data_IF_467045805579
#
_entry.id   IF_467045805579
#
_cell.length_a   1.000
_cell.length_b   1.000
_cell.length_c   1.000
_cell.angle_alpha   90.00
_cell.angle_beta   90.00
_cell.angle_gamma   90.00
#
_symmetry.space_group_name_H-M   'P 1'
#
loop_
_entity.id
_entity.type
_entity.pdbx_description
1 polymer ?
#
# COMPACT_ATOMS: atom_id res chain seq x y z
N UNK A 1 -36.46 -30.11 1.19
CA UNK A 1 -35.39 -30.23 2.75
C UNK A 1 -34.97 -28.43 2.89
N UNK A 2 -35.95 -28.11 3.46
CA UNK A 2 -35.19 -26.64 3.85
C UNK A 2 -33.72 -26.82 5.19
N UNK A 3 -32.41 -26.18 4.65
CA UNK A 3 -31.83 -25.94 5.88
C UNK A 3 -31.79 -24.71 6.26
N UNK A 4 -32.33 -24.39 7.01
CA UNK A 4 -32.04 -22.60 7.56
C UNK A 4 -30.46 -22.99 8.57
N UNK A 5 -29.30 -22.15 7.96
CA UNK A 5 -28.17 -22.01 8.63
C UNK A 5 -28.70 -21.12 9.44
N UNK A 6 -28.51 -20.84 10.82
CA UNK A 6 -28.30 -19.93 11.66
C UNK A 6 -26.66 -19.66 11.75
N UNK A 7 -26.55 -18.15 11.65
CA UNK A 7 -25.06 -17.39 11.86
C UNK A 7 -25.15 -16.94 12.98
N UNK A 8 -24.53 -17.48 14.00
CA UNK A 8 -23.54 -17.07 15.32
C UNK A 8 -22.94 -15.89 15.09
N UNK A 9 -23.70 -14.65 15.59
CA UNK A 9 -22.54 -13.15 15.75
C UNK A 9 -21.67 -13.45 16.41
N UNK A 10 -20.21 -13.50 16.76
CA UNK A 10 -19.36 -13.82 17.67
C UNK A 10 -19.38 -11.84 17.73
N UNK A 11 -19.52 -11.41 18.54
CA UNK A 11 -19.10 -9.90 18.91
C UNK A 11 -17.55 -10.39 19.91
N UNK A 12 -16.54 -9.21 19.10
CA UNK A 12 -15.54 -9.37 19.65
C UNK A 12 -14.96 -8.10 20.58
N UNK A 13 -14.84 -8.43 22.15
CA UNK A 13 -14.77 -7.25 22.87
C UNK A 13 -13.53 -6.71 22.30
N UNK A 14 -13.50 -5.16 22.17
CA UNK A 14 -11.91 -4.50 21.92
C UNK A 14 -11.98 -3.85 23.21
N UNK A 15 -10.84 -4.73 24.34
CA UNK A 15 -10.26 -4.10 25.84
C UNK A 15 -9.38 -3.00 25.46
N UNK A 16 -9.36 -1.92 25.03
CA UNK A 16 -8.54 -0.64 25.64
C UNK A 16 -7.75 -0.62 26.75
N UNK A 17 -6.70 -1.40 27.33
CA UNK A 17 -5.73 -0.68 28.21
C UNK A 17 -5.49 0.90 28.36
N UNK A 18 -5.49 1.62 29.08
CA UNK A 18 -4.69 1.95 28.97
C UNK A 18 -3.24 2.32 29.53
N UNK A 19 -2.59 2.56 29.08
CA UNK A 19 -0.89 2.86 29.52
C UNK A 19 -0.54 3.63 30.25
N UNK A 20 -0.28 3.81 31.45
CA UNK A 20 0.21 4.03 32.71
C UNK A 20 1.57 4.63 32.60
N UNK A 21 2.01 5.81 32.00
CA UNK A 21 3.42 6.48 32.63
C UNK A 21 3.22 7.47 33.42
N UNK A 22 3.43 7.13 34.42
CA UNK A 22 3.89 7.04 35.83
C UNK A 22 5.21 6.85 36.11
N UNK A 23 6.23 7.68 35.64
CA UNK A 23 7.49 7.61 36.51
C UNK A 23 8.32 8.66 35.85
N UNK A 24 7.89 9.78 36.38
CA UNK A 24 9.23 10.89 36.25
C UNK A 24 8.93 11.64 37.55
N UNK A 25 9.49 11.86 38.44
CA UNK A 25 9.54 12.63 40.26
C UNK A 25 10.32 13.79 39.32
N UNK A 26 9.23 15.02 39.28
CA UNK A 26 9.98 16.03 39.25
C UNK A 26 10.48 16.98 40.47
N UNK A 27 11.37 17.62 40.98
CA UNK A 27 12.05 18.16 42.11
C UNK A 27 11.49 19.17 42.15
N UNK A 28 10.70 19.17 43.47
CA UNK A 28 10.30 20.63 43.59
C UNK A 28 10.84 21.61 43.34
N UNK A 29 10.29 22.68 42.80
CA UNK A 29 10.91 23.91 42.28
C UNK A 29 10.51 24.97 43.52
N UNK A 30 11.21 25.27 44.23
CA UNK A 30 11.13 26.96 45.15
C UNK A 30 10.43 28.10 44.23
N UNK A 31 9.80 28.25 43.92
CA UNK A 31 9.46 29.85 43.55
C UNK A 31 9.87 31.33 43.59
N UNK A 32 10.90 31.79 42.98
CA UNK A 32 11.34 33.06 42.85
C UNK A 32 10.59 33.71 42.01
N UNK A 33 10.18 35.43 42.51
CA UNK A 33 9.43 36.30 42.17
C UNK A 33 9.82 36.62 40.28
N UNK A 34 8.42 36.10 39.42
CA UNK A 34 8.84 36.50 37.88
C UNK A 34 8.97 37.64 37.67
N UNK A 35 9.65 38.16 36.90
CA UNK A 35 9.80 39.04 35.85
C UNK A 35 8.76 39.20 34.89
N UNK A 36 7.79 39.98 34.73
CA UNK A 36 6.69 39.95 33.52
C UNK A 36 7.48 40.41 32.41
N UNK A 37 7.15 39.14 31.95
CA UNK A 37 8.09 38.70 30.08
C UNK A 37 7.20 40.24 29.35
N UNK A 38 7.05 40.83 28.70
CA UNK A 38 6.41 41.63 27.60
C UNK A 38 6.69 40.53 26.73
N UNK A 39 5.03 40.70 26.21
CA UNK A 39 5.23 39.87 24.99
C UNK A 39 5.85 40.40 23.84
N UNK A 40 6.79 39.68 23.34
CA UNK A 40 7.50 39.44 22.00
C UNK A 40 6.76 38.27 21.35
N UNK A 41 6.32 39.38 19.86
CA UNK A 41 5.52 39.79 18.81
C UNK A 41 6.09 38.08 18.26
N UNK A 42 5.82 37.18 17.95
CA UNK A 42 6.37 36.05 17.18
C UNK A 42 5.54 36.84 15.35
N UNK A 43 6.65 36.94 14.86
CA UNK A 43 6.54 37.74 13.21
C UNK A 43 6.74 35.85 12.85
N UNK A 44 5.54 35.25 12.26
CA UNK A 44 5.46 34.51 11.77
C UNK A 44 5.45 34.80 10.26
N UNK A 45 6.55 34.52 9.83
CA UNK A 45 6.46 34.57 8.39
C UNK A 45 5.83 32.91 7.96
N UNK A 46 5.24 33.42 7.24
CA UNK A 46 4.05 32.23 6.88
C UNK A 46 5.30 31.56 5.33
N UNK A 47 5.85 30.78 5.06
CA UNK A 47 6.36 29.64 4.58
C UNK A 47 5.73 29.99 3.37
N UNK A 48 6.35 30.18 1.89
CA UNK A 48 5.42 29.55 0.72
C UNK A 48 5.09 28.40 0.27
N UNK A 49 3.67 28.21 0.34
CA UNK A 49 3.17 27.06 0.18
C UNK A 49 3.40 26.79 -1.31
N UNK A 50 4.17 26.14 -1.99
CA UNK A 50 4.36 25.82 -3.40
C UNK A 50 3.41 24.94 -4.07
N UNK A 51 2.61 25.19 -4.95
CA UNK A 51 1.89 24.40 -5.58
C UNK A 51 2.08 23.38 -6.51
N UNK A 52 1.79 22.26 -5.43
CA UNK A 52 1.64 20.51 -6.04
C UNK A 52 1.54 19.97 -7.54
N UNK A 53 2.54 19.71 -7.93
CA UNK A 53 2.49 19.45 -9.56
C UNK A 53 3.34 18.11 -9.33
N UNK A 54 3.11 17.26 -10.16
CA UNK A 54 3.53 15.90 -10.47
C UNK A 54 3.33 15.06 -11.83
N UNK A 55 3.68 14.11 -12.49
CA UNK A 55 3.33 13.39 -13.13
C UNK A 55 4.52 12.40 -13.31
N UNK A 56 3.67 10.70 -13.31
CA UNK A 56 4.97 9.16 -13.65
C UNK A 56 3.86 8.47 -13.69
N UNK A 57 4.92 7.59 -14.46
CA UNK A 57 4.07 6.09 -15.52
C UNK A 57 5.42 5.12 -15.09
N UNK A 58 4.84 4.01 -15.02
CA UNK A 58 5.88 2.86 -14.84
C UNK A 58 4.83 1.32 -15.64
N UNK A 59 5.85 0.77 -15.50
CA UNK A 59 5.36 -0.71 -16.05
C UNK A 59 6.07 -1.69 -15.72
N UNK A 60 5.23 -2.92 -15.43
CA UNK A 60 6.00 -4.16 -14.99
C UNK A 60 5.63 -5.29 -16.86
N UNK A 61 6.22 -5.79 -17.13
CA UNK A 61 6.25 -7.13 -18.38
C UNK A 61 7.34 -8.05 -18.14
N UNK A 62 7.16 -9.09 -17.21
CA UNK A 62 8.10 -9.75 -16.95
C UNK A 62 6.98 -11.28 -17.13
N UNK A 63 7.86 -11.57 -18.59
CA UNK A 63 7.38 -13.11 -19.10
C UNK A 63 7.62 -14.16 -18.49
N UNK A 64 8.64 -14.40 -17.43
CA UNK A 64 9.19 -15.53 -16.85
C UNK A 64 7.48 -15.39 -15.73
N UNK A 65 7.00 -14.37 -14.81
CA UNK A 65 6.24 -14.82 -13.73
C UNK A 65 5.13 -14.61 -14.33
N UNK A 66 5.17 -13.61 -14.99
CA UNK A 66 3.52 -13.31 -16.13
C UNK A 66 3.00 -12.39 -15.66
N UNK A 67 3.61 -11.41 -15.07
CA UNK A 67 2.99 -10.46 -14.35
C UNK A 67 3.51 -9.04 -15.35
N UNK A 68 2.05 -8.64 -16.06
CA UNK A 68 1.98 -7.63 -16.84
C UNK A 68 0.90 -6.37 -16.14
N UNK A 69 1.83 -5.23 -16.24
CA UNK A 69 0.74 -4.03 -15.09
C UNK A 69 1.73 -2.98 -15.55
N UNK A 70 0.50 -1.65 -15.70
CA UNK A 70 0.88 -0.57 -15.58
C UNK A 70 0.57 0.55 -14.98
N UNK A 71 0.92 1.71 -14.63
CA UNK A 71 0.56 2.53 -14.07
C UNK A 71 0.95 3.84 -14.32
N UNK A 72 -0.35 5.01 -14.48
CA UNK A 72 0.17 6.31 -15.04
C UNK A 72 -0.45 7.44 -13.98
N UNK A 73 -0.07 8.61 -13.08
CA UNK A 73 -1.02 9.27 -12.78
C UNK A 73 -0.24 10.68 -13.05
N UNK A 74 -1.03 11.48 -12.51
CA UNK A 74 -0.90 13.01 -12.45
C UNK A 74 -1.36 13.73 -11.35
N UNK A 75 -0.78 14.72 -10.55
CA UNK A 75 -1.45 15.74 -9.74
C UNK A 75 -1.35 17.09 -10.35
N UNK A 76 -2.56 17.76 -10.28
CA UNK A 76 -2.16 19.23 -10.57
C UNK A 76 -3.32 19.67 -9.70
N UNK A 77 -2.65 20.41 -8.57
CA UNK A 77 -2.84 21.10 -7.13
C UNK A 77 -3.94 20.10 -6.59
N UNK A 78 -5.14 20.14 -6.13
CA UNK A 78 -5.74 19.29 -5.44
C UNK A 78 -6.25 18.33 -6.10
N UNK A 79 -6.06 17.96 -7.43
CA UNK A 79 -6.34 17.10 -7.92
C UNK A 79 -5.54 16.41 -8.77
N UNK A 80 -5.72 14.75 -8.45
CA UNK A 80 -4.65 13.50 -9.01
C UNK A 80 -5.89 12.49 -9.76
N UNK A 81 -5.13 12.40 -10.92
CA UNK A 81 -5.99 11.63 -11.91
C UNK A 81 -4.87 10.61 -12.17
N UNK A 82 -5.17 9.26 -12.73
CA UNK A 82 -4.18 8.22 -13.14
C UNK A 82 -5.58 6.98 -13.36
N UNK A 83 -4.51 5.93 -14.12
CA UNK A 83 -5.18 4.67 -14.16
C UNK A 83 -4.37 3.88 -13.93
N UNK A 84 -4.40 2.58 -13.11
CA UNK A 84 -3.74 1.15 -13.04
C UNK A 84 -4.39 0.13 -13.69
N UNK A 85 -3.17 -1.08 -14.66
CA UNK A 85 -4.33 -1.95 -15.71
C UNK A 85 -2.87 -3.24 -15.16
N UNK A 86 -3.53 -4.05 -14.58
CA UNK A 86 -3.29 -5.31 -14.53
C UNK A 86 -3.90 -7.08 -15.42
N UNK A 87 -2.94 -7.48 -16.03
CA UNK A 87 -3.33 -8.93 -16.51
C UNK A 87 -3.29 -10.11 -15.70
N UNK A 88 -4.72 -10.26 -15.00
CA UNK A 88 -5.34 -11.46 -14.28
C UNK A 88 -4.83 -12.73 -14.30
N UNK A 89 -4.91 -14.00 -13.55
CA UNK A 89 -4.26 -15.13 -13.78
C UNK A 89 -5.34 -15.90 -14.93
N UNK A 90 -6.15 -15.79 -15.16
CA UNK A 90 -7.39 -15.80 -16.02
C UNK A 90 -7.17 -15.55 -17.40
N UNK A 91 -6.02 -14.24 -17.42
CA UNK A 91 -5.92 -13.50 -18.96
C UNK A 91 -6.74 -12.64 -19.12
N UNK A 92 -7.93 -12.11 -18.21
CA UNK A 92 -8.76 -10.88 -18.20
C UNK A 92 -7.68 -9.64 -17.55
N UNK A 93 -7.98 -8.49 -18.43
CA UNK A 93 -7.22 -7.25 -18.15
C UNK A 93 -8.19 -6.53 -17.40
N UNK A 94 -7.57 -6.35 -15.89
CA UNK A 94 -8.15 -5.40 -15.36
C UNK A 94 -8.05 -3.72 -15.15
N UNK A 95 -8.29 -2.80 -15.54
CA UNK A 95 -8.23 -1.08 -15.82
C UNK A 95 -9.10 -0.56 -14.54
N UNK A 96 -8.28 0.39 -13.63
CA UNK A 96 -8.97 1.35 -13.14
C UNK A 96 -8.51 2.97 -13.38
N UNK A 97 -9.47 3.68 -13.47
CA UNK A 97 -9.55 4.99 -14.11
C UNK A 97 -9.91 5.61 -12.73
N UNK A 98 -9.06 6.24 -12.19
CA UNK A 98 -9.34 6.94 -10.93
C UNK A 98 -8.72 8.29 -10.97
N UNK A 99 -9.86 9.04 -9.76
CA UNK A 99 -9.64 10.71 -10.07
C UNK A 99 -9.95 10.59 -8.12
N UNK A 100 -9.28 12.02 -7.70
CA UNK A 100 -9.31 12.07 -6.44
C UNK A 100 -9.10 14.19 -6.04
N UNK A 101 -9.75 14.12 -5.55
CA UNK A 101 -9.69 16.12 -5.12
C UNK A 101 -10.55 16.33 -3.79
N UNK A 102 -10.55 17.66 -3.32
CA UNK A 102 -11.28 17.73 -2.05
C UNK A 102 -13.12 18.15 -2.13
N UNK A 103 -13.50 17.87 -3.01
CA UNK A 103 -14.92 17.88 -3.11
C UNK A 103 -15.61 16.70 -2.85
N UNK A 104 -14.70 15.54 -4.11
CA UNK A 104 -15.70 14.86 -4.89
C UNK A 104 -14.88 13.23 -3.97
N UNK A 105 -13.84 13.69 -3.43
CA UNK A 105 -12.84 12.22 -2.59
C UNK A 105 -12.47 11.68 -4.06
N UNK A 106 -11.81 10.32 -3.22
CA UNK A 106 -11.27 9.51 -4.30
C UNK A 106 -12.55 8.77 -5.22
N UNK A 107 -12.11 8.49 -6.59
CA UNK A 107 -13.90 8.05 -7.08
C UNK A 107 -12.87 7.09 -8.09
N UNK A 108 -13.18 6.40 -8.39
CA UNK A 108 -12.60 4.69 -9.53
C UNK A 108 -13.56 4.00 -10.48
N UNK A 109 -13.23 3.99 -11.34
CA UNK A 109 -14.41 3.25 -12.63
C UNK A 109 -13.62 1.88 -12.74
N UNK A 110 -13.96 0.67 -12.47
CA UNK A 110 -13.28 -0.42 -12.71
C UNK A 110 -13.51 -0.84 -14.36
N UNK A 111 -12.73 -1.39 -15.05
CA UNK A 111 -12.77 -2.08 -16.45
C UNK A 111 -12.57 -3.30 -16.44
N UNK A 112 -13.25 -4.08 -16.72
CA UNK A 112 -12.30 -5.89 -16.90
C UNK A 112 -13.06 -6.10 -18.29
N UNK A 113 -11.71 -6.41 -18.93
CA UNK A 113 -12.04 -7.25 -20.00
C UNK A 113 -12.36 -8.75 -20.23
N UNK A 114 -12.92 -9.52 -21.47
CA UNK A 114 -12.92 -11.04 -20.83
C UNK A 114 -11.47 -11.44 -20.99
N UNK A 115 -11.25 -13.16 -20.50
CA UNK A 115 -10.05 -13.81 -20.23
C UNK A 115 -9.60 -13.88 -21.88
N UNK A 116 -8.37 -13.29 -21.77
CA UNK A 116 -7.82 -13.56 -22.63
C UNK A 116 -7.21 -15.30 -22.66
N UNK A 117 -7.48 -15.99 -23.51
CA UNK A 117 -6.89 -17.45 -23.00
C UNK A 117 -5.37 -17.41 -23.28
N UNK A 118 -4.62 -17.47 -22.59
CA UNK A 118 -3.25 -17.13 -21.92
C UNK A 118 -2.83 -18.42 -21.84
N UNK A 119 -2.10 -19.26 -23.10
CA UNK A 119 -2.25 -20.33 -22.94
C UNK A 119 -0.76 -20.47 -22.02
N UNK A 120 -0.85 -20.85 -21.19
CA UNK A 120 0.29 -21.03 -19.75
C UNK A 120 1.02 -22.16 -20.81
N UNK A 121 2.17 -22.43 -21.44
CA UNK A 121 3.42 -23.00 -21.85
C UNK A 121 4.26 -23.13 -20.25
N UNK A 122 3.77 -24.56 -19.51
CA UNK A 122 4.16 -24.80 -18.32
C UNK A 122 5.27 -24.83 -18.78
N UNK A 123 6.63 -23.77 -18.40
CA UNK A 123 8.41 -24.54 -18.43
C UNK A 123 8.74 -25.85 -18.53
N UNK A 124 9.24 -27.09 -19.05
CA UNK A 124 9.33 -28.15 -18.71
C UNK A 124 10.12 -28.42 -17.28
N UNK A 125 9.98 -28.80 -16.02
CA UNK A 125 10.37 -29.25 -14.88
C UNK A 125 11.40 -30.22 -15.41
N UNK A 126 12.95 -29.45 -15.30
CA UNK A 126 13.93 -29.68 -15.37
C UNK A 126 14.21 -31.10 -14.19
N UNK A 127 13.75 -31.93 -14.75
CA UNK A 127 13.99 -33.72 -13.41
C UNK A 127 15.88 -33.63 -13.56
N UNK A 128 16.45 -32.99 -13.18
CA UNK A 128 18.23 -33.39 -12.58
C UNK A 128 18.04 -34.83 -12.11
N UNK A 129 19.07 -35.11 -13.44
CA UNK A 129 18.90 -36.64 -12.80
C UNK A 129 20.28 -36.60 -12.04
N UNK A 130 19.97 -37.27 -10.83
CA UNK A 130 21.46 -37.51 -9.58
C UNK A 130 23.17 -37.84 -10.90
N UNK A 131 23.72 -37.26 -10.63
CA UNK A 131 24.79 -37.24 -11.44
C UNK A 131 24.97 -38.71 -10.54
N UNK A 132 26.72 -39.67 -11.68
CA UNK A 132 26.67 -40.80 -11.43
C UNK A 132 27.66 -41.06 -10.37
N UNK A 133 27.90 -40.89 -9.64
CA UNK A 133 28.79 -41.94 -8.17
C UNK A 133 29.95 -42.35 -8.81
N UNK A 134 31.15 -41.73 -9.17
CA UNK A 134 32.38 -42.81 -9.63
C UNK A 134 32.65 -43.09 -7.98
N UNK A 135 32.60 -44.48 -8.01
CA UNK A 135 33.04 -45.50 -7.39
C UNK A 135 34.74 -45.29 -7.42
N UNK A 136 35.91 -45.09 -7.08
CA UNK A 136 37.46 -44.83 -6.86
C UNK A 136 37.43 -46.25 -6.64
N UNK A 137 37.67 -47.07 -7.02
CA UNK A 137 38.40 -48.90 -6.43
C UNK A 137 39.77 -48.03 -6.16
N UNK A 138 40.64 -48.50 -4.99
CA UNK A 138 41.62 -48.44 -4.12
C UNK A 138 42.40 -49.76 -4.26
N UNK A 139 42.99 -50.29 -4.68
CA UNK A 139 43.60 -51.09 -5.02
C UNK A 139 44.91 -51.11 -3.93
#
# INVERSE_FOLDING_TARGET
>A
MKCFVAIALLAVAVSASPVDYSHYGAPALVHAPVAVHAPVLKHVVAEPVAYPKYSFNYGIKDPHTGDIKSQAEERDGDVVKGQYSLVEPDGSVRTVDYTADDHNGFNAVVHKSAPAVQKVIAAPVAHYAPAPVLSHYVH
#
